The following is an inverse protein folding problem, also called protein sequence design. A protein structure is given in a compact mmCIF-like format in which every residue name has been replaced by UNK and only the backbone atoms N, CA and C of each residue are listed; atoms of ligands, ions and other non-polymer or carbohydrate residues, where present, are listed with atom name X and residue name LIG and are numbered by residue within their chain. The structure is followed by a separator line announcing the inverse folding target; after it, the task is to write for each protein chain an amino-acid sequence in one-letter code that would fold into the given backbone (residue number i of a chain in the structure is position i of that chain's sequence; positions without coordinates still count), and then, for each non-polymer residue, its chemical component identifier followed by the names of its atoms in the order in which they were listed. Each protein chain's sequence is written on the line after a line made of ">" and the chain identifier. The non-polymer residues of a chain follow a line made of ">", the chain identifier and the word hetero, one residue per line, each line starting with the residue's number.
data_IF_887142953025
#
_entry.id   IF_887142953025
#
_cell.length_a   1.000
_cell.length_b   1.000
_cell.length_c   1.000
_cell.angle_alpha   90.00
_cell.angle_beta   90.00
_cell.angle_gamma   90.00
#
_symmetry.space_group_name_H-M   'P 1'
#
loop_
_entity.id
_entity.type
_entity.pdbx_description
1 polymer ?
#
# COMPACT_ATOMS: atom_id res chain seq x y z
N UNK A 1 1.16 -1.81 -6.70
CA UNK A 1 1.72 -2.57 -5.61
C UNK A 1 2.39 -3.16 -5.44
N UNK A 2 3.29 -3.28 -4.54
CA UNK A 2 4.54 -4.45 -3.80
C UNK A 2 4.03 -5.06 -2.85
N UNK A 3 4.77 -6.21 -2.90
CA UNK A 3 4.92 -7.05 -1.97
C UNK A 3 5.03 -6.43 -0.73
N UNK A 4 3.86 -7.19 0.19
CA UNK A 4 4.34 -6.18 1.99
C UNK A 4 4.32 -7.92 2.39
N UNK A 5 5.21 -7.97 2.86
CA UNK A 5 5.43 -9.30 3.76
C UNK A 5 5.03 -8.46 5.76
N UNK A 6 3.84 -9.27 6.11
CA UNK A 6 3.30 -9.02 7.14
C UNK A 6 3.82 -9.69 8.31
N UNK A 7 4.87 -9.47 9.04
CA UNK A 7 5.89 -9.90 10.01
C UNK A 7 5.32 -9.67 11.35
N UNK A 8 4.73 -8.86 11.07
CA UNK A 8 4.16 -8.30 12.63
C UNK A 8 2.34 -9.17 13.22
N UNK A 9 2.39 -9.41 14.46
CA UNK A 9 0.81 -9.65 14.75
C UNK A 9 0.23 -8.18 15.18
N UNK A 10 -0.90 -7.80 15.62
CA UNK A 10 -2.02 -7.12 15.94
C UNK A 10 -1.10 -6.19 17.01
N UNK A 11 -1.48 -5.03 17.46
CA UNK A 11 -0.50 -4.57 18.19
C UNK A 11 -1.36 -4.96 19.64
N UNK A 12 -0.66 -5.22 20.91
CA UNK A 12 -0.63 -6.28 21.99
C UNK A 12 -1.88 -5.49 22.54
N UNK A 13 -1.93 -4.00 22.53
CA UNK A 13 -3.04 -3.44 23.69
C UNK A 13 -4.60 -3.74 22.70
N UNK A 14 -4.44 -3.44 21.58
CA UNK A 14 -5.12 -3.36 20.38
C UNK A 14 -6.04 -4.90 20.51
N UNK A 15 -5.12 -5.80 20.35
CA UNK A 15 -5.85 -7.65 20.86
C UNK A 15 -6.67 -7.54 22.30
N UNK A 16 -5.68 -7.23 23.14
CA UNK A 16 -6.61 -7.03 24.35
C UNK A 16 -7.70 -6.88 24.84
N UNK A 17 -7.96 -5.61 24.05
CA UNK A 17 -8.88 -4.60 24.06
C UNK A 17 -10.25 -5.24 22.91
N UNK A 18 -9.83 -5.83 22.08
CA UNK A 18 -10.54 -6.57 20.87
C UNK A 18 -11.24 -7.90 21.76
N UNK A 19 -10.49 -8.56 22.54
CA UNK A 19 -10.40 -9.95 23.39
C UNK A 19 -11.22 -9.74 24.35
N UNK A 20 -11.31 -8.56 25.68
CA UNK A 20 -12.16 -7.77 26.00
C UNK A 20 -13.45 -7.56 25.76
N UNK A 21 -13.36 -6.65 24.61
CA UNK A 21 -14.68 -5.69 24.52
C UNK A 21 -15.82 -6.96 23.38
N UNK A 22 -14.97 -7.73 22.66
CA UNK A 22 -15.51 -8.65 21.25
C UNK A 22 -16.41 -7.58 20.67
N UNK A 23 -15.82 -6.68 20.05
CA UNK A 23 -16.76 -5.51 19.24
C UNK A 23 -17.13 -6.58 18.21
N UNK A 24 -18.61 -6.14 17.51
CA UNK A 24 -19.42 -6.59 16.87
C UNK A 24 -18.67 -5.92 15.22
N UNK A 25 -18.64 -4.97 14.81
CA UNK A 25 -18.48 -3.62 13.95
C UNK A 25 -17.34 -2.97 13.89
N UNK A 26 -16.29 -2.87 13.31
CA UNK A 26 -15.37 -2.11 12.79
C UNK A 26 -15.60 -0.51 13.17
N UNK A 27 -15.88 -0.38 14.32
CA UNK A 27 -15.67 1.35 15.04
C UNK A 27 -14.45 1.33 15.89
N UNK A 28 -13.56 0.91 15.72
CA UNK A 28 -12.30 0.78 16.70
C UNK A 28 -11.78 2.62 16.49
N UNK A 29 -11.96 3.45 15.11
CA UNK A 29 -11.27 5.01 15.70
C UNK A 29 -12.38 5.70 16.74
N UNK A 30 -13.68 4.96 16.83
CA UNK A 30 -14.50 5.58 17.91
C UNK A 30 -14.43 5.18 19.28
N UNK A 31 -14.47 3.78 18.92
CA UNK A 31 -14.42 2.49 20.18
C UNK A 31 -12.77 2.57 21.11
N UNK A 32 -12.31 2.67 20.44
CA UNK A 32 -10.82 2.71 20.80
C UNK A 32 -9.82 3.41 20.04
N UNK A 33 -9.85 5.13 19.99
CA UNK A 33 -8.78 5.99 19.63
C UNK A 33 -7.68 5.82 19.26
N UNK A 34 -6.75 5.34 20.59
CA UNK A 34 -5.24 5.28 20.61
C UNK A 34 -5.02 3.90 20.21
N UNK A 35 -6.29 2.92 20.13
CA UNK A 35 -5.46 1.60 19.48
C UNK A 35 -5.86 1.66 18.28
N UNK A 36 -6.72 2.46 17.61
CA UNK A 36 -6.83 2.46 16.16
C UNK A 36 -5.54 3.56 15.49
N UNK A 37 -4.96 4.51 16.57
CA UNK A 37 -3.59 5.26 16.21
C UNK A 37 -2.30 4.13 16.10
N UNK A 38 -2.70 3.32 17.19
CA UNK A 38 -1.71 2.41 17.42
C UNK A 38 -1.35 1.14 16.27
N UNK A 39 -2.38 1.12 15.56
CA UNK A 39 -2.63 -0.09 15.15
C UNK A 39 -2.79 0.60 13.32
N UNK A 40 -2.89 2.17 13.10
CA UNK A 40 -2.24 2.46 11.47
C UNK A 40 -1.13 2.72 11.82
N UNK A 41 -0.27 3.11 13.09
CA UNK A 41 1.38 3.35 13.20
C UNK A 41 1.83 2.32 12.58
N UNK A 42 1.64 1.25 13.27
CA UNK A 42 2.28 -0.18 12.84
C UNK A 42 2.29 -0.41 11.45
N UNK A 43 0.99 -0.38 10.89
CA UNK A 43 0.44 -1.19 9.47
C UNK A 43 1.05 -0.06 8.67
N UNK A 44 1.38 1.40 8.53
CA UNK A 44 2.22 2.39 8.03
C UNK A 44 4.09 2.32 8.32
N UNK A 45 4.21 1.61 8.95
CA UNK A 45 5.52 0.73 9.41
C UNK A 45 6.09 -0.04 8.83
N UNK A 46 5.10 -1.00 8.21
CA UNK A 46 4.87 -2.62 8.02
C UNK A 46 5.50 -2.40 5.92
N UNK A 47 4.37 -0.88 5.67
CA UNK A 47 4.44 -0.66 4.45
C UNK A 47 4.81 0.89 4.61
N UNK A 48 6.06 0.86 4.77
CA UNK A 48 6.88 2.01 4.77
C UNK A 48 6.63 3.36 4.16
N UNK A 49 5.99 3.51 4.93
CA UNK A 49 4.50 4.81 4.85
C UNK A 49 3.76 4.84 2.93
N UNK A 50 3.79 3.87 2.57
CA UNK A 50 3.61 3.50 1.10
C UNK A 50 1.80 3.38 1.18
N UNK A 51 0.94 3.85 0.37
CA UNK A 51 -0.49 2.82 0.18
C UNK A 51 -0.07 1.52 -0.19
N UNK A 52 -0.81 0.49 0.44
CA UNK A 52 -0.77 -0.88 -0.17
C UNK A 52 -1.12 -0.97 -1.41
N UNK A 53 -1.54 -0.19 -2.28
CA UNK A 53 -2.51 -0.53 -3.52
C UNK A 53 -1.62 0.13 -4.66
N UNK A 54 -1.65 1.74 -4.35
CA UNK A 54 -1.15 2.65 -5.79
C UNK A 54 0.50 3.18 -5.26
N UNK A 55 1.37 2.86 -3.73
CA UNK A 55 2.22 2.64 -3.63
C UNK A 55 2.49 3.88 -3.98
N UNK A 56 1.78 5.37 -3.52
CA UNK A 56 2.12 6.77 -3.54
C UNK A 56 2.17 6.43 -1.95
N UNK A 57 2.79 7.78 -1.36
CA UNK A 57 3.21 8.30 0.32
C UNK A 57 2.00 8.37 0.60
N UNK A 58 1.35 8.27 1.92
CA UNK A 58 0.68 8.12 2.66
C UNK A 58 0.28 9.58 3.33
N UNK A 59 -0.41 10.35 2.89
CA UNK A 59 -0.71 11.38 3.43
C UNK A 59 -1.04 10.85 4.88
N UNK A 60 -1.57 12.04 6.16
CA UNK A 60 -1.45 11.72 7.97
C UNK A 60 -3.50 11.15 7.64
N UNK A 61 -4.02 11.50 6.61
CA UNK A 61 -5.27 10.54 6.59
C UNK A 61 -5.57 9.48 5.60
N UNK A 62 -5.09 8.21 6.16
CA UNK A 62 -4.98 7.41 5.47
C UNK A 62 -6.11 6.33 6.18
N UNK A 63 -6.82 5.53 5.45
CA UNK A 63 -7.48 4.32 6.07
C UNK A 63 -6.88 3.28 6.27
N UNK A 64 -7.46 2.47 7.27
CA UNK A 64 -7.32 0.64 7.22
C UNK A 64 -8.22 0.44 6.23
N UNK A 65 -7.75 -0.66 5.41
CA UNK A 65 -8.20 -1.36 4.51
C UNK A 65 -8.36 -2.70 4.72
N UNK A 66 -9.84 -3.37 4.71
CA UNK A 66 -9.69 -5.18 4.99
C UNK A 66 -9.68 -5.34 3.55
N UNK A 67 -8.80 -6.23 3.27
CA UNK A 67 -8.03 -6.60 2.15
C UNK A 67 -9.53 -8.02 1.21
N UNK A 68 -10.37 -9.09 2.74
CA UNK A 68 -11.18 -9.19 2.25
C UNK A 68 -12.51 -7.96 2.63
N UNK A 69 -13.54 -7.95 2.18
CA UNK A 69 -14.09 -7.04 2.93
C UNK A 69 -15.24 -7.59 4.23
N UNK A 70 -15.29 -6.68 4.87
CA UNK A 70 -16.31 -6.70 6.03
C UNK A 70 -17.22 -6.76 5.85
N UNK A 71 -18.04 -7.13 4.67
CA UNK A 71 -19.44 -7.05 4.79
C UNK A 71 -19.63 -8.68 3.80
N UNK A 72 -18.48 -9.51 3.62
CA UNK A 72 -18.49 -10.60 2.73
C UNK A 72 -17.35 -11.32 4.11
N UNK A 73 -16.54 -11.05 4.75
CA UNK A 73 -15.99 -11.97 5.51
C UNK A 73 -15.91 -11.37 7.26
N UNK A 74 -16.99 -11.68 7.67
CA UNK A 74 -17.24 -10.59 9.03
C UNK A 74 -16.24 -10.88 10.09
N UNK A 75 -15.54 -12.66 9.93
CA UNK A 75 -15.09 -13.17 10.75
C UNK A 75 -13.29 -12.46 10.56
N UNK A 76 -13.36 -11.71 9.67
CA UNK A 76 -12.25 -11.13 9.07
C UNK A 76 -11.72 -9.76 10.04
N UNK A 77 -12.70 -9.05 10.69
CA UNK A 77 -12.89 -7.86 10.41
C UNK A 77 -11.69 -7.22 10.99
N UNK A 78 -10.88 -8.24 12.64
CA UNK A 78 -9.97 -7.59 12.94
C UNK A 78 -8.76 -8.72 13.23
N UNK A 79 -8.79 -9.92 11.77
CA UNK A 79 -7.58 -10.70 11.75
C UNK A 79 -6.84 -8.95 11.16
N UNK A 80 -5.49 -9.54 12.08
CA UNK A 80 -3.98 -8.25 11.12
C UNK A 80 -3.65 -9.10 10.19
N UNK A 81 -4.22 -10.39 9.76
CA UNK A 81 -3.48 -10.22 8.12
C UNK A 81 -4.44 -10.27 7.04
N UNK A 82 -5.53 -9.34 7.45
CA UNK A 82 -6.56 -9.11 6.76
C UNK A 82 -6.65 -7.58 6.70
N UNK A 83 -5.79 -6.61 7.11
CA UNK A 83 -5.46 -5.23 7.75
C UNK A 83 -4.11 -4.78 6.95
N UNK A 84 -4.41 -3.47 6.34
CA UNK A 84 -3.48 -2.65 5.34
C UNK A 84 -4.00 -1.17 5.95
N UNK A 85 -2.54 -0.70 4.96
CA UNK A 85 -3.01 0.85 5.14
C UNK A 85 -3.02 1.29 3.48
N UNK A 86 -4.63 2.25 3.39
CA UNK A 86 -5.17 2.97 1.55
C UNK A 86 -5.03 3.84 1.98
N UNK A 87 -4.88 4.50 0.67
CA UNK A 87 -5.01 6.45 0.48
C UNK A 87 -6.56 6.56 0.81
N UNK A 88 -7.08 7.92 0.95
CA UNK A 88 -8.14 7.95 1.39
C UNK A 88 -8.69 8.40 -0.42
N UNK A 89 -8.27 8.55 -1.56
CA UNK A 89 -8.68 9.01 -2.60
C UNK A 89 -9.96 8.66 -3.47
N UNK A 90 -10.89 9.78 -3.43
CA UNK A 90 -11.64 8.89 -4.19
C UNK A 90 -11.78 8.32 -5.52
N UNK A 91 -12.44 7.25 -5.72
CA UNK A 91 -12.74 6.42 -6.64
C UNK A 91 -10.96 6.02 -6.93
N UNK A 92 -10.27 5.48 -6.03
CA UNK A 92 -9.25 5.23 -6.08
C UNK A 92 -8.93 4.15 -5.43
N UNK A 93 -7.99 3.15 -4.93
CA UNK A 93 -7.60 2.02 -4.23
C UNK A 93 -8.63 1.43 -3.39
N UNK A 94 -8.60 1.51 -1.87
CA UNK A 94 -10.36 0.94 -0.87
C UNK A 94 -10.97 1.50 -1.59
N UNK A 95 -11.46 2.73 -1.92
CA UNK A 95 -12.84 3.49 -1.76
C UNK A 95 -13.27 2.78 -3.67
N UNK A 96 -12.29 2.17 -4.45
CA UNK A 96 -12.99 1.89 -5.97
C UNK A 96 -12.69 0.54 -5.50
N UNK A 97 -11.93 -0.58 -4.69
CA UNK A 97 -12.28 -1.73 -4.26
C UNK A 97 -13.96 -1.97 -4.06
N UNK A 98 -14.10 -0.85 -2.98
CA UNK A 98 -15.24 -1.03 -2.07
C UNK A 98 -15.37 -2.44 -1.28
N UNK A 99 -16.57 -3.41 -1.90
CA UNK A 99 -16.63 -4.85 -1.41
C UNK A 99 -16.22 -5.28 -2.34
N UNK A 100 -15.53 -5.39 -3.18
CA UNK A 100 -15.36 -6.25 -4.23
C UNK A 100 -13.40 -6.67 -3.78
N UNK A 101 -13.32 -8.15 -4.33
CA UNK A 101 -12.19 -9.11 -4.28
C UNK A 101 -10.97 -9.05 -5.09
N UNK A 102 -9.90 -9.11 -4.43
CA UNK A 102 -8.85 -8.92 -5.42
C UNK A 102 -7.87 -10.23 -5.73
N UNK A 103 -7.81 -10.94 -7.09
CA UNK A 103 -7.39 -12.08 -7.11
C UNK A 103 -5.92 -12.08 -7.11
N UNK A 104 -5.32 -10.93 -7.09
CA UNK A 104 -4.15 -10.23 -6.85
C UNK A 104 -3.49 -9.33 -5.52
N UNK A 105 -3.37 -9.65 -4.82
CA UNK A 105 -2.76 -8.80 -3.78
C UNK A 105 -1.88 -8.21 -3.01
N UNK A 106 -1.63 -7.02 -2.59
CA UNK A 106 -0.22 -6.86 -2.04
C UNK A 106 0.57 -7.81 -1.30
N UNK A 107 -0.69 -9.15 -0.43
CA UNK A 107 -0.06 -10.14 0.50
C UNK A 107 0.35 -11.24 -0.23
N UNK A 108 1.06 -11.17 -2.12
CA UNK A 108 1.14 -12.26 -2.52
C UNK A 108 2.60 -11.82 -3.46
N UNK A 109 3.80 -12.47 -2.96
CA UNK A 109 4.34 -11.89 -3.76
C UNK A 109 4.82 -11.89 -5.64
N UNK A 110 3.75 -12.41 -6.28
CA UNK A 110 3.75 -12.21 -7.51
C UNK A 110 2.96 -10.84 -8.58
N UNK A 111 2.47 -9.93 -7.21
CA UNK A 111 2.23 -8.69 -7.44
C UNK A 111 3.60 -7.63 -7.53
N UNK A 112 4.78 -8.27 -7.26
CA UNK A 112 5.84 -7.47 -7.66
C UNK A 112 5.81 -8.44 -9.36
N UNK A 113 5.83 -9.15 -9.87
CA UNK A 113 6.34 -9.45 -10.87
C UNK A 113 5.47 -9.26 -12.41
N UNK A 114 4.48 -9.61 -11.77
CA UNK A 114 2.92 -9.39 -12.66
C UNK A 114 2.58 -7.88 -13.22
N UNK A 115 2.89 -7.10 -12.24
CA UNK A 115 2.87 -5.66 -12.54
C UNK A 115 4.09 -4.68 -13.30
N UNK A 116 4.07 -4.35 -14.00
CA UNK A 116 5.38 -3.82 -14.54
C UNK A 116 4.75 -2.52 -14.28
N UNK A 117 6.24 -1.64 -14.05
CA UNK A 117 5.57 0.05 -14.49
C UNK A 117 6.27 0.29 -15.81
N UNK A 118 5.60 0.80 -16.84
CA UNK A 118 6.30 1.72 -17.77
C UNK A 118 6.98 3.05 -17.73
N UNK A 119 7.41 3.91 -18.28
CA UNK A 119 8.51 5.10 -18.11
C UNK A 119 7.69 6.20 -18.65
N UNK A 120 5.92 5.87 -19.04
CA UNK A 120 5.09 6.75 -19.27
C UNK A 120 4.17 6.85 -17.82
N UNK A 121 4.78 5.85 -17.01
CA UNK A 121 4.12 6.02 -15.59
C UNK A 121 2.80 5.11 -15.19
N UNK A 122 2.37 4.03 -16.67
CA UNK A 122 1.39 3.27 -16.45
C UNK A 122 2.04 1.70 -15.84
N UNK A 123 0.90 1.41 -14.97
CA UNK A 123 0.95 0.09 -14.53
C UNK A 123 0.49 -0.92 -15.96
N UNK A 124 1.47 -1.92 -16.16
CA UNK A 124 1.17 -2.76 -17.59
C UNK A 124 0.91 -4.54 -16.77
N UNK A 125 -0.64 -4.81 -17.10
CA UNK A 125 -0.87 -6.38 -16.30
C UNK A 125 0.21 -7.27 -17.13
N UNK A 126 0.76 -8.23 -16.85
CA UNK A 126 1.30 -9.56 -17.52
C UNK A 126 0.27 -10.65 -17.31
N UNK A 127 -0.63 -10.96 -15.94
CA UNK A 127 -1.82 -11.79 -16.17
C UNK A 127 -3.26 -11.18 -16.01
N UNK A 128 -4.38 -11.77 -16.01
CA UNK A 128 -5.33 -11.71 -15.86
C UNK A 128 -5.68 -10.82 -14.42
N UNK A 129 -5.39 -11.78 -13.68
CA UNK A 129 -5.17 -10.88 -12.41
C UNK A 129 -4.91 -10.18 -12.02
N UNK A 130 -3.62 -9.11 -12.57
CA UNK A 130 -3.64 -7.91 -12.19
C UNK A 130 -3.84 -7.30 -12.89
N UNK A 131 -4.45 -7.34 -14.38
CA UNK A 131 -5.57 -6.57 -15.27
C UNK A 131 -7.00 -6.03 -14.35
N UNK A 132 -7.22 -7.29 -13.67
CA UNK A 132 -8.82 -7.05 -12.61
C UNK A 132 -7.68 -6.31 -11.47
N UNK A 133 -6.88 -6.29 -10.81
CA UNK A 133 -6.71 -5.44 -10.08
C UNK A 133 -6.15 -4.05 -9.64
N UNK A 134 -5.71 -3.54 -11.21
CA UNK A 134 -5.49 -2.58 -11.66
C UNK A 134 -6.52 -1.63 -11.51
N UNK A 135 -7.28 -2.93 -12.74
CA UNK A 135 -8.73 -1.78 -13.22
C UNK A 135 -9.71 -1.82 -12.24
N UNK A 136 -10.04 -2.49 -11.20
CA UNK A 136 -10.75 -2.55 -9.98
C UNK A 136 -10.49 -1.35 -9.19
N UNK A 137 -9.05 -1.13 -8.38
CA UNK A 137 -8.59 0.03 -7.99
C UNK A 137 -7.91 0.60 -8.65
N UNK A 138 -8.47 1.40 -10.07
CA UNK A 138 -8.52 2.24 -10.68
C UNK A 138 -6.86 3.37 -10.48
N UNK A 139 -6.00 2.20 -11.02
CA UNK A 139 -4.13 2.25 -10.49
C UNK A 139 -4.01 2.92 -11.70
N UNK A 140 -3.90 3.09 -13.09
CA UNK A 140 -3.59 3.88 -13.84
C UNK A 140 -4.37 5.06 -14.19
N UNK A 141 -5.09 5.86 -13.62
CA UNK A 141 -5.70 6.92 -13.72
C UNK A 141 -4.59 8.32 -13.59
N UNK A 142 -5.02 9.26 -14.77
CA UNK A 142 -3.66 10.08 -14.75
C UNK A 142 -3.15 10.43 -13.64
N UNK A 143 -3.73 10.96 -13.07
CA UNK A 143 -3.02 11.81 -11.21
C UNK A 143 -1.75 10.65 -11.10
N UNK A 144 -2.20 9.17 -10.84
CA UNK A 144 -1.37 8.39 -10.48
C UNK A 144 -0.01 7.91 -11.56
N UNK A 145 -0.51 7.78 -12.70
CA UNK A 145 0.53 8.15 -14.46
C UNK A 145 1.45 8.84 -13.96
N UNK A 146 0.99 10.18 -13.64
CA UNK A 146 1.72 11.08 -13.88
C UNK A 146 2.68 11.46 -12.68
N UNK A 147 2.37 11.18 -11.25
CA UNK A 147 3.12 11.03 -10.28
C UNK A 147 4.78 9.87 -10.39
N UNK A 148 4.26 8.86 -10.77
CA UNK A 148 4.66 8.34 -11.40
C UNK A 148 6.23 8.39 -12.45
N UNK A 149 5.33 8.73 -13.55
CA UNK A 149 6.02 9.90 -14.59
C UNK A 149 7.48 10.44 -14.13
N UNK A 150 6.83 11.87 -12.91
CA UNK A 150 7.66 12.08 -12.35
C UNK A 150 8.53 11.29 -11.74
N UNK A 151 8.05 10.54 -10.58
CA UNK A 151 9.14 9.88 -9.82
C UNK A 151 10.71 9.67 -10.62
N UNK A 152 10.21 8.80 -12.07
CA UNK A 152 10.80 7.99 -12.99
C UNK A 152 11.72 9.17 -13.03
N UNK A 153 11.44 10.72 -13.96
CA UNK A 153 12.17 12.00 -13.87
C UNK A 153 13.19 11.95 -13.03
N UNK A 154 12.56 12.35 -11.45
CA UNK A 154 13.81 12.40 -10.68
C UNK A 154 14.74 11.73 -10.48
N UNK A 155 14.17 10.05 -10.47
CA UNK A 155 15.92 8.77 -10.43
C UNK A 155 16.52 9.19 -11.44
N UNK A 156 15.70 9.52 -12.81
CA UNK A 156 16.80 9.62 -13.45
C UNK A 156 17.94 10.78 -14.02
N UNK A 157 16.82 11.81 -13.66
CA UNK A 157 17.70 13.35 -13.03
C UNK A 157 19.12 12.85 -11.72
N UNK A 158 18.46 12.23 -11.10
CA UNK A 158 19.48 11.75 -9.94
C UNK A 158 20.56 10.77 -10.32
N UNK A 159 19.83 9.52 -11.13
CA UNK A 159 21.45 9.11 -12.08
C UNK A 159 21.92 9.49 -12.98
N UNK A 160 22.06 10.50 -13.48
CA UNK A 160 22.64 10.96 -14.54
C UNK A 160 23.82 12.03 -13.68
N UNK A 161 23.58 12.11 -11.98
CA UNK A 161 24.51 12.72 -11.40
C UNK A 161 25.30 11.60 -10.96
N UNK A 162 24.70 10.16 -10.44
CA UNK A 162 25.18 9.74 -9.65
C UNK A 162 25.18 8.03 -10.01
N UNK A 163 26.54 7.31 -9.51
CA UNK A 163 26.57 5.93 -10.10
C UNK A 163 25.47 5.14 -9.26
N UNK A 164 25.32 3.51 -9.80
CA UNK A 164 24.28 3.01 -8.44
C UNK A 164 24.58 2.67 -7.13
N UNK A 165 26.01 2.80 -6.87
CA UNK A 165 25.75 2.69 -5.85
C UNK A 165 25.99 4.16 -4.53
N UNK A 166 25.93 5.25 -5.19
CA UNK A 166 26.07 6.35 -4.99
C UNK A 166 24.39 6.72 -4.56
N UNK A 167 23.48 6.17 -5.46
CA UNK A 167 21.61 6.32 -5.04
C UNK A 167 21.51 5.73 -3.60
N UNK A 168 22.06 4.90 -3.26
CA UNK A 168 21.43 3.88 -1.90
C UNK A 168 21.96 4.94 -0.61
N UNK A 169 23.39 5.79 -1.12
CA UNK A 169 23.58 6.52 0.32
C UNK A 169 22.82 7.50 -0.03
N UNK A 170 22.55 8.28 -1.60
CA UNK A 170 21.39 9.59 -1.29
C UNK A 170 20.26 9.39 -0.50
N UNK A 171 19.64 8.05 -0.78
CA UNK A 171 18.47 7.54 0.05
C UNK A 171 18.88 7.57 0.98
N UNK A 172 19.33 7.26 1.80
CA UNK A 172 19.62 7.61 3.63
C UNK A 172 19.83 8.62 3.83
N UNK A 173 19.59 9.81 3.26
CA UNK A 173 19.63 10.99 3.78
C UNK A 173 18.47 12.20 2.95
N UNK A 174 17.26 11.13 2.55
CA UNK A 174 16.38 11.33 1.91
C UNK A 174 14.85 11.37 2.94
N UNK A 175 13.92 11.59 2.80
CA UNK A 175 12.81 11.52 3.92
C UNK A 175 12.51 10.23 3.42
N UNK A 176 12.40 9.13 4.41
CA UNK A 176 12.06 7.69 4.43
C UNK A 176 10.95 7.62 3.43
N UNK A 177 10.02 7.93 3.45
CA UNK A 177 8.48 7.64 3.06
C UNK A 177 8.93 7.58 1.00
N UNK A 178 9.76 9.06 0.84
CA UNK A 178 10.48 9.79 -0.52
C UNK A 178 11.46 8.68 -0.68
N UNK A 179 12.42 8.15 -0.48
CA UNK A 179 13.49 7.05 -0.43
C UNK A 179 12.56 6.07 -0.84
N UNK A 180 11.26 5.28 0.19
CA UNK A 180 10.57 4.02 -0.30
C UNK A 180 9.91 3.88 -1.51
N UNK A 181 9.35 5.07 -1.88
CA UNK A 181 8.77 5.55 -2.94
C UNK A 181 9.24 5.05 -4.25
N UNK A 182 11.15 6.12 -4.16
CA UNK A 182 11.90 5.65 -5.25
C UNK A 182 12.15 3.85 -5.32
N UNK A 183 12.57 3.74 -4.23
CA UNK A 183 12.82 2.16 -3.90
C UNK A 183 12.09 1.55 -5.07
N UNK A 184 10.22 1.54 -4.49
CA UNK A 184 9.51 1.49 -5.28
C UNK A 184 9.52 1.38 -7.16
N UNK A 185 9.65 2.36 -7.22
CA UNK A 185 9.96 2.72 -8.60
C UNK A 185 11.27 1.58 -9.10
N UNK A 186 12.07 2.23 -8.89
CA UNK A 186 13.16 1.23 -9.35
C UNK A 186 13.04 0.23 -9.41
N UNK A 187 12.46 -0.73 -8.12
CA UNK A 187 12.37 -2.70 -8.38
C UNK A 187 10.91 -2.77 -9.66
N UNK A 188 10.21 -1.83 -10.04
CA UNK A 188 9.01 -1.99 -11.17
C UNK A 188 9.40 -1.35 -12.26
N UNK A 189 10.44 -0.86 -12.50
CA UNK A 189 10.96 -0.41 -13.78
C UNK A 189 11.56 -1.75 -14.60
N UNK A 190 12.75 -2.43 -13.11
CA UNK A 190 13.37 -3.25 -13.65
C UNK A 190 12.65 -5.12 -13.47
N UNK A 191 11.69 -4.92 -12.97
CA UNK A 191 10.59 -6.35 -13.39
C UNK A 191 10.28 -6.53 -14.62
#
# INVERSE_FOLDING_TARGET
>A
MQYIDKKLMMPIDVENWIKKNKPKTWELSQDYYDGYVLLREQLRQEQKGLCCYCCQILEKQATVEHLKSRSKFPQLTFDYGNLLLSCKQSKQCDNAKGNDELDLTPLMTACDTEIILKVNGELNPISDRAKQAIDLLNLNNADLCQRRKQAIGDLFGIDNELNQENLELMFVWMDNEQAELYRYVLKKLSA
#
